data_IF_753169000713
#
_entry.id   IF_753169000713
#
_cell.length_a   1.000
_cell.length_b   1.000
_cell.length_c   1.000
_cell.angle_alpha   90.00
_cell.angle_beta   90.00
_cell.angle_gamma   90.00
#
_symmetry.space_group_name_H-M   'P 1'
#
loop_
_entity.id
_entity.type
_entity.pdbx_description
1 polymer ?
#
# COMPACT_ATOMS: atom_id res chain seq x y z
N UNK A 1 6.68 16.53 -13.11
CA UNK A 1 8.10 16.93 -11.71
C UNK A 1 7.98 18.05 -12.05
N UNK A 2 7.96 18.80 -10.88
CA UNK A 2 8.63 20.29 -11.74
C UNK A 2 9.46 21.21 -10.88
N UNK A 3 10.38 21.90 -11.64
CA UNK A 3 10.69 22.73 -10.55
C UNK A 3 10.63 23.98 -9.86
N UNK A 4 11.33 24.27 -8.76
CA UNK A 4 10.55 25.76 -7.73
C UNK A 4 10.33 26.43 -8.58
N UNK A 5 10.69 26.76 -9.74
CA UNK A 5 10.60 28.18 -10.70
C UNK A 5 8.90 28.00 -11.41
N UNK A 6 8.27 26.33 -11.25
CA UNK A 6 6.91 25.91 -11.95
C UNK A 6 7.42 25.39 -13.46
N UNK A 7 9.08 25.01 -14.15
CA UNK A 7 9.06 24.43 -14.92
C UNK A 7 8.86 23.16 -15.12
N UNK A 8 8.77 22.46 -16.05
CA UNK A 8 8.15 21.07 -16.32
C UNK A 8 9.38 20.16 -16.37
N UNK A 9 10.10 19.43 -15.67
CA UNK A 9 11.38 18.96 -15.62
C UNK A 9 11.20 17.31 -16.59
N UNK A 10 9.91 16.79 -15.92
CA UNK A 10 9.50 15.46 -16.89
C UNK A 10 7.75 15.40 -16.21
N UNK A 11 6.95 14.83 -17.09
CA UNK A 11 5.63 14.45 -16.53
C UNK A 11 6.02 13.33 -17.11
N UNK A 12 4.76 11.92 -16.47
CA UNK A 12 4.56 10.76 -17.24
C UNK A 12 2.85 10.91 -16.95
N UNK A 13 2.36 10.05 -18.06
CA UNK A 13 0.95 9.79 -17.90
C UNK A 13 1.07 8.91 -18.06
N UNK A 14 0.35 8.01 -16.09
CA UNK A 14 -0.27 6.65 -15.98
C UNK A 14 -1.16 5.96 -16.32
N UNK A 15 -2.05 6.77 -17.06
CA UNK A 15 -2.68 6.21 -17.74
C UNK A 15 -2.32 5.37 -19.61
N UNK A 16 -1.81 6.35 -20.06
CA UNK A 16 -1.09 6.41 -21.24
C UNK A 16 0.51 5.37 -21.36
N UNK A 17 0.95 5.58 -20.42
CA UNK A 17 2.21 4.67 -20.49
C UNK A 17 1.85 3.71 -19.96
N UNK A 18 1.09 3.28 -18.93
CA UNK A 18 0.96 2.38 -18.00
C UNK A 18 -0.24 1.49 -17.87
N UNK A 19 -1.57 2.16 -18.48
CA UNK A 19 -2.96 1.31 -18.77
C UNK A 19 -3.30 1.68 -17.27
N UNK A 20 -2.74 2.62 -16.34
CA UNK A 20 -3.79 2.70 -15.45
C UNK A 20 -4.68 3.87 -15.80
N UNK A 21 -6.26 3.40 -14.91
CA UNK A 21 -7.28 4.10 -15.04
C UNK A 21 -7.84 4.21 -13.24
N UNK A 22 -8.55 5.49 -13.26
CA UNK A 22 -9.02 5.53 -11.95
C UNK A 22 -10.59 5.10 -11.71
N UNK A 23 -11.04 4.48 -11.10
CA UNK A 23 -12.50 4.40 -10.66
C UNK A 23 -13.14 4.95 -9.46
N UNK A 24 -14.06 5.26 -9.26
CA UNK A 24 -14.58 6.14 -8.33
C UNK A 24 -14.05 7.59 -7.80
N UNK A 25 -13.67 8.75 -9.00
CA UNK A 25 -13.47 10.09 -8.69
C UNK A 25 -12.46 10.15 -8.70
N UNK A 26 -11.49 9.45 -9.17
CA UNK A 26 -9.70 9.76 -9.55
C UNK A 26 -9.43 9.92 -8.70
N UNK A 27 -9.68 8.78 -7.44
CA UNK A 27 -8.52 8.58 -5.86
C UNK A 27 -7.58 8.48 -6.22
N UNK A 28 -6.43 8.42 -5.52
CA UNK A 28 -5.06 8.10 -5.54
C UNK A 28 -4.82 8.33 -3.98
N UNK A 29 -3.50 7.98 -3.82
CA UNK A 29 -2.79 7.92 -2.54
C UNK A 29 -1.58 9.21 -3.38
N UNK A 30 -1.42 9.75 -2.00
CA UNK A 30 -0.11 10.40 -1.74
C UNK A 30 0.93 9.66 -2.55
N UNK A 31 1.90 10.57 -3.55
CA UNK A 31 2.99 9.89 -3.63
C UNK A 31 4.55 10.06 -2.50
N UNK A 32 4.97 9.21 -2.48
CA UNK A 32 6.24 9.70 -1.44
C UNK A 32 7.48 9.74 -1.92
N UNK A 33 8.31 10.03 -1.33
CA UNK A 33 9.97 10.21 -2.17
C UNK A 33 10.43 9.38 -0.93
N UNK A 34 11.36 8.91 -1.41
CA UNK A 34 12.33 7.80 -0.65
C UNK A 34 13.97 7.78 -1.29
N UNK A 35 14.98 8.77 -0.93
CA UNK A 35 16.32 8.49 -1.78
C UNK A 35 16.00 9.62 -3.26
N UNK A 36 16.38 8.82 -3.89
CA UNK A 36 16.17 9.04 -5.49
C UNK A 36 14.73 8.59 -5.86
N UNK A 37 14.00 8.33 -4.98
CA UNK A 37 12.80 7.13 -6.14
C UNK A 37 11.71 8.02 -5.62
N UNK A 38 10.27 8.58 -6.54
CA UNK A 38 9.44 8.57 -6.23
C UNK A 38 8.36 7.02 -5.99
N UNK A 39 7.94 6.95 -5.57
CA UNK A 39 6.91 5.70 -5.10
C UNK A 39 5.52 6.25 -5.11
N UNK A 40 4.28 5.61 -5.95
CA UNK A 40 3.16 5.85 -5.72
C UNK A 40 2.76 4.40 -6.11
N UNK A 41 1.47 4.63 -6.03
CA UNK A 41 0.19 3.03 -6.50
C UNK A 41 -0.33 3.56 -7.12
N UNK A 42 -1.30 2.64 -8.00
CA UNK A 42 -1.88 3.56 -8.98
C UNK A 42 -3.31 2.12 -8.86
N UNK A 43 -4.57 2.91 -9.15
CA UNK A 43 -5.92 2.15 -9.11
C UNK A 43 -5.87 1.13 -10.57
N UNK A 44 -7.33 0.70 -9.96
CA UNK A 44 -7.77 -0.52 -11.38
C UNK A 44 -8.70 -0.17 -11.82
N UNK A 45 -8.45 -0.60 -13.24
CA UNK A 45 -9.96 -0.54 -13.95
C UNK A 45 -11.32 -1.36 -13.36
N UNK A 46 -11.30 -2.48 -12.76
CA UNK A 46 -12.25 -3.26 -13.04
C UNK A 46 -12.32 -3.93 -11.47
N UNK A 47 -13.45 -4.68 -11.17
CA UNK A 47 -13.41 -5.32 -9.33
C UNK A 47 -13.18 -6.48 -9.75
N UNK A 48 -12.31 -7.38 -8.82
CA UNK A 48 -12.43 -8.75 -8.53
C UNK A 48 -11.38 -9.68 -9.77
N UNK A 49 -11.74 -10.74 -10.42
CA UNK A 49 -11.03 -11.53 -11.04
C UNK A 49 -10.63 -10.88 -12.32
N UNK A 50 -11.62 -10.08 -12.97
CA UNK A 50 -11.64 -9.58 -14.20
C UNK A 50 -10.21 -8.42 -14.42
N UNK A 51 -9.53 -7.75 -13.04
CA UNK A 51 -8.84 -6.84 -12.94
C UNK A 51 -7.42 -7.14 -12.72
N UNK A 52 -6.76 -7.85 -13.88
CA UNK A 52 -5.17 -8.55 -14.08
C UNK A 52 -4.89 -7.55 -14.73
N UNK A 53 -3.74 -7.43 -14.95
CA UNK A 53 -2.90 -6.86 -13.58
C UNK A 53 -3.45 -5.90 -12.44
N UNK A 54 -3.86 -6.54 -11.31
CA UNK A 54 -4.68 -5.21 -10.49
C UNK A 54 -3.47 -4.16 -10.41
N UNK A 55 -4.03 -3.68 -9.04
CA UNK A 55 -3.42 -2.11 -8.56
C UNK A 55 -1.58 -2.83 -8.35
N UNK A 56 -1.17 -1.71 -9.39
CA UNK A 56 0.03 -1.64 -9.15
C UNK A 56 1.16 -0.77 -8.25
N UNK A 57 2.28 -0.84 -7.64
CA UNK A 57 2.90 0.30 -7.50
C UNK A 57 4.60 0.29 -8.13
N UNK A 58 4.40 1.76 -8.21
CA UNK A 58 5.71 2.56 -9.49
C UNK A 58 6.51 2.87 -8.59
N UNK A 59 8.46 2.71 -8.83
CA UNK A 59 8.86 3.42 -8.36
C UNK A 59 9.15 4.26 -9.49
N UNK A 60 9.73 5.68 -9.62
CA UNK A 60 10.38 6.33 -10.82
C UNK A 60 11.45 7.08 -9.93
N UNK A 61 13.01 7.12 -10.83
CA UNK A 61 13.76 8.38 -10.40
C UNK A 61 13.18 9.33 -10.51
N UNK A 62 13.13 10.28 -9.58
CA UNK A 62 12.58 11.96 -9.60
C UNK A 62 13.23 12.54 -9.94
N UNK A 63 14.32 12.34 -10.67
CA UNK A 63 15.22 13.22 -11.27
C UNK A 63 14.64 13.32 -13.29
N UNK A 64 14.66 12.02 -13.52
CA UNK A 64 14.00 11.69 -14.76
C UNK A 64 13.08 11.04 -15.22
N UNK A 65 11.97 10.93 -14.19
CA UNK A 65 11.16 10.09 -14.56
C UNK A 65 10.93 8.69 -15.05
N UNK A 66 11.94 7.77 -15.30
CA UNK A 66 12.44 6.73 -15.51
C UNK A 66 11.93 5.65 -14.47
N UNK A 67 11.12 4.46 -14.91
CA UNK A 67 10.66 3.42 -13.96
C UNK A 67 11.62 2.64 -13.23
N UNK A 68 11.84 3.05 -12.16
CA UNK A 68 13.15 1.76 -11.43
C UNK A 68 12.72 0.95 -10.92
N UNK A 69 11.41 0.50 -10.74
CA UNK A 69 10.48 -0.60 -10.97
C UNK A 69 8.92 -0.97 -10.74
N UNK A 70 8.52 -1.70 -11.01
CA UNK A 70 6.55 -1.97 -10.90
C UNK A 70 6.40 -2.93 -10.06
N UNK A 71 6.06 -3.28 -8.68
CA UNK A 71 5.71 -4.41 -8.47
C UNK A 71 4.18 -4.74 -8.04
N UNK A 72 3.44 -5.01 -8.08
CA UNK A 72 1.92 -5.96 -8.04
C UNK A 72 2.12 -7.09 -6.79
N UNK A 73 2.24 -7.00 -5.80
CA UNK A 73 2.48 -7.34 -4.53
C UNK A 73 1.00 -8.22 -3.94
N UNK A 74 -0.53 -7.62 -4.58
CA UNK A 74 -1.57 -8.54 -4.40
C UNK A 74 -2.06 -9.57 -5.46
N UNK A 75 -2.63 -10.11 -4.39
CA UNK A 75 -3.09 -11.51 -5.25
C UNK A 75 -4.48 -11.48 -5.63
N UNK A 76 -5.41 -10.29 -5.03
CA UNK A 76 -6.73 -10.44 -5.44
C UNK A 76 -7.09 -9.03 -5.46
N UNK A 77 -8.23 -8.10 -6.00
CA UNK A 77 -8.73 -6.59 -5.71
C UNK A 77 -10.09 -6.66 -5.88
N UNK A 78 -10.34 -6.37 -4.29
CA UNK A 78 -11.57 -5.99 -4.13
C UNK A 78 -12.32 -4.61 -4.49
N UNK A 79 -11.42 -3.46 -4.02
CA UNK A 79 -11.90 -2.57 -4.54
C UNK A 79 -10.63 -1.57 -4.47
N UNK A 80 -10.71 -0.32 -4.82
CA UNK A 80 -9.81 0.80 -4.62
C UNK A 80 -9.39 1.17 -3.17
N UNK A 81 -8.20 1.53 -3.07
CA UNK A 81 -7.03 1.84 -1.83
C UNK A 81 -6.87 3.21 -1.41
N UNK A 82 -6.50 3.11 -0.39
CA UNK A 82 -6.18 5.23 -0.33
C UNK A 82 -5.03 5.14 0.61
N UNK A 83 -4.49 3.81 1.15
CA UNK A 83 -3.40 4.09 2.04
C UNK A 83 -1.96 4.00 1.35
N UNK A 84 -1.68 5.14 1.74
CA UNK A 84 -0.31 6.10 1.35
C UNK A 84 0.67 4.98 1.96
N UNK A 85 1.48 5.06 0.91
CA UNK A 85 2.99 3.74 1.96
C UNK A 85 3.80 4.92 2.87
N UNK A 86 4.34 4.25 3.60
CA UNK A 86 5.36 4.63 4.73
C UNK A 86 6.68 4.11 4.58
N UNK A 87 7.43 4.28 4.70
CA UNK A 87 8.61 4.03 4.79
C UNK A 87 9.46 3.51 6.22
N UNK A 88 10.02 2.52 6.39
CA UNK A 88 10.54 2.09 7.30
C UNK A 88 11.76 1.10 7.65
N UNK A 89 12.92 1.12 9.07
CA UNK A 89 13.54 0.10 8.79
C UNK A 89 13.46 -0.76 9.63
N UNK A 90 13.05 -1.72 8.74
CA UNK A 90 13.13 -3.13 9.48
C UNK A 90 14.65 -3.94 9.11
N UNK A 91 14.37 -5.06 10.31
CA UNK A 91 16.07 -5.88 10.47
C UNK A 91 15.64 -6.45 9.22
N UNK A 92 15.04 -6.63 8.07
CA UNK A 92 15.07 -7.36 6.95
C UNK A 92 15.45 -6.17 5.72
N UNK A 93 15.74 -4.92 6.40
CA UNK A 93 16.09 -3.60 5.96
C UNK A 93 15.07 -2.53 5.39
N UNK A 94 15.29 -1.63 4.68
CA UNK A 94 14.72 -0.39 4.33
C UNK A 94 13.33 -0.73 3.36
N UNK A 95 12.25 -0.75 3.91
CA UNK A 95 11.21 -1.24 3.38
C UNK A 95 9.87 -0.08 3.26
N UNK A 96 8.82 -0.59 2.19
CA UNK A 96 7.37 0.09 2.26
C UNK A 96 6.55 -0.54 3.23
N UNK A 97 5.70 0.03 3.56
CA UNK A 97 4.24 -1.03 4.04
C UNK A 97 3.14 0.49 3.93
N UNK A 98 2.48 -0.48 3.12
CA UNK A 98 1.16 -0.19 2.44
C UNK A 98 -0.05 -1.34 2.41
N UNK A 99 -1.30 -0.55 2.86
CA UNK A 99 -2.52 -1.08 2.72
C UNK A 99 -2.73 -1.60 1.24
N UNK A 100 -3.27 -2.63 1.00
CA UNK A 100 -3.67 -3.39 -1.13
C UNK A 100 -5.07 -2.98 -0.87
N UNK A 101 -5.44 -3.71 -1.81
CA UNK A 101 -6.56 -3.66 -2.63
C UNK A 101 -7.29 -4.93 -2.02
N UNK A 102 -6.52 -5.99 -1.43
CA UNK A 102 -6.68 -6.83 -1.30
C UNK A 102 -6.89 -7.63 -0.09
N UNK A 103 -6.84 -6.87 0.92
CA UNK A 103 -7.56 -6.34 2.18
C UNK A 103 -5.97 -7.24 2.84
N UNK A 104 -5.08 -7.54 2.81
CA UNK A 104 -3.26 -7.37 3.58
C UNK A 104 -2.95 -5.93 3.44
N UNK A 105 -2.01 -5.89 4.56
CA UNK A 105 -0.93 -4.73 4.48
C UNK A 105 -0.18 -5.64 3.71
N UNK A 106 1.08 -4.90 2.75
CA UNK A 106 2.29 -5.44 2.27
C UNK A 106 3.29 -4.33 2.94
N UNK A 107 4.44 -5.38 3.39
CA UNK A 107 5.59 -4.63 3.08
C UNK A 107 6.66 -4.55 2.18
N UNK A 108 7.31 -4.01 1.13
CA UNK A 108 7.89 -4.31 -0.34
C UNK A 108 9.40 -3.80 0.58
N UNK A 109 10.13 -3.96 -0.38
CA UNK A 109 11.61 -3.95 -0.45
C UNK A 109 11.43 -2.48 -1.10
N UNK A 110 12.03 -1.16 -0.94
CA UNK A 110 11.93 0.09 -1.17
C UNK A 110 13.03 0.31 -2.20
N UNK A 111 13.40 -0.35 -2.80
CA UNK A 111 14.62 -0.51 -4.09
C UNK A 111 14.29 -1.18 -5.10
N UNK A 112 13.28 -2.15 -4.61
CA UNK A 112 13.31 -3.21 -5.86
C UNK A 112 11.70 -3.49 -5.97
N UNK A 113 10.76 -3.22 -4.82
CA UNK A 113 9.66 -3.56 -5.34
C UNK A 113 9.30 -4.79 -4.38
N UNK A 114 10.32 -5.75 -4.00
CA UNK A 114 10.24 -7.31 -3.77
C UNK A 114 9.21 -7.32 -2.39
N UNK A 115 8.25 -7.89 -2.79
CA UNK A 115 7.42 -8.21 -0.93
C UNK A 115 8.70 -8.91 0.21
N UNK A 116 8.29 -8.44 0.81
CA UNK A 116 8.83 -8.83 2.20
C UNK A 116 8.08 -9.46 3.13
N UNK A 117 6.52 -9.34 3.33
CA UNK A 117 5.31 -9.73 3.96
C UNK A 117 4.07 -9.31 3.50
N UNK A 118 2.69 -10.07 3.13
CA UNK A 118 1.82 -9.28 3.44
C UNK A 118 1.48 -9.85 4.52
N UNK A 119 -0.18 -9.30 5.28
CA UNK A 119 -0.71 -9.68 6.82
C UNK A 119 -2.06 -9.44 5.98
N UNK A 120 -2.68 -10.20 5.87
CA UNK A 120 -4.12 -9.96 5.61
C UNK A 120 -4.89 -10.16 6.48
N UNK A 121 -6.04 -8.93 6.65
CA UNK A 121 -6.79 -8.36 8.26
C UNK A 121 -7.74 -8.37 7.91
N UNK A 122 -8.62 -7.90 6.35
CA UNK A 122 -9.56 -7.25 5.84
C UNK A 122 -10.38 -8.22 4.78
N UNK A 123 -11.51 -8.74 4.17
CA UNK A 123 -12.52 -8.69 3.49
C UNK A 123 -12.37 -7.44 2.13
N UNK A 124 -12.22 -6.18 2.40
CA UNK A 124 -12.26 -5.41 1.26
C UNK A 124 -10.44 -4.75 1.26
N UNK A 125 -10.64 -3.61 0.40
CA UNK A 125 -9.30 -2.90 0.22
C UNK A 125 -9.30 -2.15 1.67
N UNK A 126 -7.96 -1.80 1.81
CA UNK A 126 -7.26 -0.95 2.99
C UNK A 126 -7.66 0.23 2.72
N UNK A 127 -7.60 0.85 3.35
CA UNK A 127 -8.25 2.46 2.92
C UNK A 127 -7.03 3.59 3.88
N UNK A 128 -6.59 2.52 4.83
CA UNK A 128 -5.38 3.44 5.65
C UNK A 128 -4.14 2.98 6.05
N UNK A 129 -3.63 4.00 5.87
CA UNK A 129 -1.81 4.19 5.91
C UNK A 129 -1.65 3.06 7.54
N UNK A 130 -0.77 2.66 7.20
CA UNK A 130 -0.42 2.36 8.60
C UNK A 130 0.92 3.20 9.61
N UNK A 131 1.27 2.94 10.52
CA UNK A 131 2.49 3.25 11.51
C UNK A 131 3.31 2.16 11.75
N UNK A 132 4.53 2.52 11.72
CA UNK A 132 5.36 1.41 12.49
C UNK A 132 6.69 2.02 13.24
N UNK A 133 6.29 1.53 14.75
CA UNK A 133 7.51 1.53 15.69
C UNK A 133 8.31 0.58 16.13
N UNK A 134 9.55 0.66 16.83
CA UNK A 134 9.75 -0.62 17.56
C UNK A 134 9.45 -1.89 16.58
N UNK A 135 9.54 -2.06 15.27
CA UNK A 135 9.25 -3.02 14.66
C UNK A 135 8.09 -3.76 14.91
N UNK A 136 7.06 -2.75 15.31
CA UNK A 136 5.61 -3.77 15.45
C UNK A 136 4.31 -2.40 14.44
N UNK A 137 4.18 -3.37 13.76
CA UNK A 137 3.34 -2.35 12.47
C UNK A 137 1.85 -2.77 13.20
N UNK A 138 1.65 -0.78 13.53
CA UNK A 138 -0.04 -0.75 13.88
C UNK A 138 -0.63 -0.64 12.73
N UNK A 139 -1.69 -1.34 12.40
CA UNK A 139 -2.31 -1.24 11.11
C UNK A 139 -3.64 -1.06 11.42
N UNK A 140 -4.89 -0.65 10.56
CA UNK A 140 -6.18 -0.81 10.93
C UNK A 140 -6.81 -0.62 9.82
N UNK A 141 -8.24 -0.76 9.35
CA UNK A 141 -9.18 -0.69 8.98
C UNK A 141 -10.68 -0.43 9.15
N UNK A 142 -11.45 0.23 8.60
CA UNK A 142 -12.97 -0.20 8.21
C UNK A 142 -13.96 -1.01 8.36
N UNK A 143 -13.37 -2.15 7.38
CA UNK A 143 -14.37 -3.00 6.80
C UNK A 143 -14.28 -4.42 7.52
N UNK A 144 -14.97 -5.35 6.82
CA UNK A 144 -15.49 -6.38 7.50
C UNK A 144 -14.08 -6.76 7.56
N UNK A 145 -14.21 -7.24 8.94
CA UNK A 145 -13.13 -8.88 9.40
C UNK A 145 -13.51 -9.89 8.69
N UNK A 146 -11.95 -10.49 8.65
CA UNK A 146 -11.76 -12.10 8.08
C UNK A 146 -12.53 -13.11 8.87
N UNK A 147 -13.58 -13.81 8.79
CA UNK A 147 -14.35 -15.02 9.46
C UNK A 147 -15.74 -14.75 10.34
N UNK A 148 -16.11 -13.53 10.20
CA UNK A 148 -17.01 -12.44 10.95
C UNK A 148 -17.55 -11.29 9.84
N UNK A 149 -18.76 -11.04 10.20
CA UNK A 149 -19.60 -9.56 9.60
C UNK A 149 -19.08 -8.47 10.35
N UNK A 150 -18.25 -8.38 11.86
CA UNK A 150 -18.13 -7.43 12.43
C UNK A 150 -16.90 -6.56 11.29
N UNK A 151 -17.10 -5.42 11.65
CA UNK A 151 -16.31 -4.39 10.79
C UNK A 151 -15.58 -3.80 11.95
N UNK A 152 -14.55 -3.31 11.23
CA UNK A 152 -12.98 -2.35 11.76
C UNK A 152 -12.41 -3.23 12.87
N UNK A 153 -11.08 -2.99 12.62
CA UNK A 153 -10.10 -3.54 13.39
C UNK A 153 -8.58 -2.44 13.50
N UNK A 154 -8.44 -2.75 14.91
CA UNK A 154 -6.90 -2.21 14.85
C UNK A 154 -5.55 -3.48 15.75
N UNK A 155 -5.12 -3.71 14.34
CA UNK A 155 -3.87 -4.62 15.15
C UNK A 155 -2.81 -4.37 15.22
N UNK A 156 -1.84 -4.82 16.07
CA UNK A 156 0.21 -4.30 16.05
C UNK A 156 0.36 -5.99 15.62
N UNK A 157 0.87 -5.56 14.67
CA UNK A 157 2.02 -6.79 13.70
C UNK A 157 3.24 -6.81 13.89
N UNK A 158 4.05 -8.17 14.55
CA UNK A 158 5.44 -8.46 14.22
C UNK A 158 6.45 -7.96 12.95
N UNK A 159 6.21 -6.85 12.45
CA UNK A 159 7.28 -6.44 11.18
C UNK A 159 8.59 -7.20 11.19
N UNK A 160 8.87 -7.89 12.43
CA UNK A 160 10.61 -8.09 11.77
C UNK A 160 10.51 -9.65 11.04
N UNK A 161 9.82 -10.28 10.37
CA UNK A 161 8.99 -11.33 10.00
C UNK A 161 8.83 -11.46 8.69
N UNK A 162 8.92 -12.60 8.22
CA UNK A 162 9.16 -12.55 6.70
C UNK A 162 8.33 -13.52 5.72
N UNK A 163 7.74 -13.14 4.43
CA UNK A 163 6.99 -14.57 3.82
C UNK A 163 5.77 -13.96 4.81
N UNK A 164 4.49 -14.97 3.98
CA UNK A 164 2.73 -14.94 4.74
C UNK A 164 3.16 -14.90 5.85
N UNK A 165 2.38 -13.84 7.03
CA UNK A 165 2.38 -13.74 8.03
C UNK A 165 1.13 -14.63 8.69
N UNK A 166 0.91 -15.15 9.13
CA UNK A 166 0.01 -16.31 10.07
C UNK A 166 -0.39 -15.04 11.26
N UNK A 167 -1.27 -15.61 11.96
CA UNK A 167 -2.25 -14.61 12.76
C UNK A 167 -1.23 -15.00 14.05
N UNK A 168 -0.43 -15.49 13.54
CA UNK A 168 0.84 -15.92 15.08
C UNK A 168 1.58 -14.55 14.81
N UNK A 169 1.73 -14.07 14.09
CA UNK A 169 2.60 -12.30 13.95
C UNK A 169 1.84 -11.40 14.24
N UNK A 170 0.53 -11.46 14.69
CA UNK A 170 -0.34 -10.47 15.38
C UNK A 170 -0.38 -10.38 16.82
N UNK A 171 0.33 -9.66 17.39
CA UNK A 171 0.74 -9.56 18.87
C UNK A 171 -0.62 -9.37 19.63
N UNK A 172 -1.81 -9.05 19.27
CA UNK A 172 -2.79 -8.19 19.28
C UNK A 172 -3.80 -7.55 18.63
N UNK A 173 -4.97 -7.67 18.74
CA UNK A 173 -6.13 -7.08 17.88
C UNK A 173 -7.63 -6.64 18.83
N UNK A 174 -7.73 -5.40 18.55
CA UNK A 174 -9.19 -4.51 18.97
C UNK A 174 -9.99 -4.30 17.95
N UNK A 175 -11.27 -4.69 18.03
CA UNK A 175 -12.25 -4.77 17.36
C UNK A 175 -13.57 -3.46 18.05
N UNK A 176 -13.51 -2.63 18.52
CA UNK A 176 -14.25 -1.69 19.15
C UNK A 176 -14.13 -0.07 18.58
N UNK A 177 -13.15 -0.10 17.45
CA UNK A 177 -13.28 0.87 16.54
C UNK A 177 -13.34 0.71 15.48
N UNK A 178 -14.04 1.88 14.29
CA UNK A 178 -14.24 1.65 13.09
C UNK A 178 -13.77 2.85 12.97
N UNK A 179 -12.47 2.57 12.73
CA UNK A 179 -11.30 3.36 11.66
C UNK A 179 -11.26 3.81 10.47
N UNK A 180 -12.43 4.13 9.85
CA UNK A 180 -13.02 4.09 7.96
C UNK A 180 -11.60 4.18 7.43
N UNK A 181 -11.20 5.70 7.69
CA UNK A 181 -9.87 6.66 6.51
C UNK A 181 -9.25 7.12 7.80
N UNK A 182 -9.09 6.77 8.95
CA UNK A 182 -8.06 7.26 9.70
C UNK A 182 -7.13 6.51 9.92
N UNK A 183 -5.82 7.21 10.06
CA UNK A 183 -4.89 6.22 9.95
C UNK A 183 -4.55 6.53 11.03
N UNK A 184 -3.62 5.43 12.20
CA UNK A 184 -3.09 5.76 13.65
C UNK A 184 -1.66 6.73 13.15
N UNK A 185 -1.44 7.69 14.37
CA UNK A 185 -0.56 8.46 14.75
C UNK A 185 -0.03 8.12 16.00
#
# INVERSE_FOLDING_TARGET
>A
CLSPDGKILWDRSLTEDFGAVTTHGGRTTSPIIEGDLLVLNTLVLAWGDLNRPGNRYFAFDKRTGQVAWISSPQTRHYDTNYSTPIVVNLPTGRALVVGGTDGAYHALRVNTGEKVWPVEVSKRAILNSALVRDNVAYITHGEENIGTTEMGMVAAVDATRTGTLATDAIRWTTRVLLPTFASPV
#
